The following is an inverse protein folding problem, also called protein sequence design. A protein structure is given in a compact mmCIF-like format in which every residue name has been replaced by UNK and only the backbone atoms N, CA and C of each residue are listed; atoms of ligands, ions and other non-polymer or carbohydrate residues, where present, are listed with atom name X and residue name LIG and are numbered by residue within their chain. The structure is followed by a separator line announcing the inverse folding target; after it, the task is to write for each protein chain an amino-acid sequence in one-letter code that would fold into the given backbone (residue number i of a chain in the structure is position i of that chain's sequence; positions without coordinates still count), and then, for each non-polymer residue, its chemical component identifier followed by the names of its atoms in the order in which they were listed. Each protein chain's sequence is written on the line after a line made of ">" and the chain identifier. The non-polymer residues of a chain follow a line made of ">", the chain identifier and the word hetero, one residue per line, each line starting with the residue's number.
data_IF_993596392818
#
_entry.id   IF_993596392818
#
_cell.length_a   1.000
_cell.length_b   1.000
_cell.length_c   1.000
_cell.angle_alpha   90.00
_cell.angle_beta   90.00
_cell.angle_gamma   90.00
#
_symmetry.space_group_name_H-M   'P 1'
#
loop_
_entity.id
_entity.type
_entity.pdbx_description
1 polymer ?
#
# COMPACT_ATOMS: atom_id res chain seq x y z
N UNK A 1 -17.70 22.51 16.78
CA UNK A 1 -16.80 21.68 16.70
C UNK A 1 -15.47 22.55 17.05
N UNK A 2 -15.32 21.95 18.24
CA UNK A 2 -13.58 22.17 19.21
C UNK A 2 -12.78 21.67 18.05
N UNK A 3 -11.44 22.79 17.56
CA UNK A 3 -10.51 22.45 16.75
C UNK A 3 -9.56 21.47 17.47
N UNK A 4 -9.31 20.48 17.41
CA UNK A 4 -8.02 20.28 17.83
C UNK A 4 -6.95 20.37 17.29
N UNK A 5 -6.30 21.82 18.20
CA UNK A 5 -4.72 21.81 17.87
C UNK A 5 -4.36 20.75 17.46
N UNK A 6 -3.73 20.96 15.96
CA UNK A 6 -3.09 19.94 15.32
C UNK A 6 -1.25 20.58 16.26
N UNK A 7 -0.87 19.19 16.59
CA UNK A 7 0.61 19.80 17.68
C UNK A 7 1.42 17.86 17.65
N UNK A 8 2.60 18.46 18.09
CA UNK A 8 3.44 16.62 18.26
C UNK A 8 2.79 15.95 18.84
N UNK A 9 1.94 16.52 20.31
CA UNK A 9 1.43 15.25 21.37
C UNK A 9 0.35 14.96 20.91
N UNK A 10 -0.65 15.00 19.77
CA UNK A 10 -1.48 14.61 19.39
C UNK A 10 -1.31 13.52 18.16
N UNK A 11 -0.16 14.02 17.16
CA UNK A 11 0.38 13.10 16.22
C UNK A 11 1.20 11.66 16.69
N UNK A 12 1.59 12.04 18.26
CA UNK A 12 2.30 11.26 18.87
C UNK A 12 1.02 10.22 19.56
N UNK A 13 0.45 10.65 19.94
CA UNK A 13 -1.10 9.99 20.74
C UNK A 13 -1.64 9.09 19.89
N UNK A 14 -1.85 9.43 18.74
CA UNK A 14 -2.71 8.74 17.58
C UNK A 14 -1.89 7.85 17.14
N UNK A 15 -0.99 7.96 16.56
CA UNK A 15 0.35 7.23 16.25
C UNK A 15 0.34 6.12 17.26
N UNK A 16 0.53 6.35 18.26
CA UNK A 16 1.17 5.36 19.90
C UNK A 16 -0.19 4.08 19.59
N UNK A 17 -1.78 5.01 19.43
CA UNK A 17 -2.90 4.06 19.27
C UNK A 17 -2.88 3.30 18.28
N UNK A 18 -2.86 3.56 17.41
CA UNK A 18 -2.40 2.79 15.85
C UNK A 18 -1.64 1.52 16.34
N UNK A 19 -0.55 2.23 16.74
CA UNK A 19 0.61 0.90 17.29
C UNK A 19 0.05 0.12 17.97
N UNK A 20 -0.27 0.67 19.54
CA UNK A 20 -1.13 -0.52 20.11
C UNK A 20 -1.93 -1.06 19.52
N UNK A 21 -3.03 -1.03 19.08
CA UNK A 21 -4.02 -1.12 17.88
C UNK A 21 -3.40 -2.55 17.46
N UNK A 22 -2.71 -2.21 16.26
CA UNK A 22 -2.30 -3.16 15.53
C UNK A 22 -1.33 -4.39 16.42
N UNK A 23 -0.80 -3.90 16.96
CA UNK A 23 0.52 -5.08 18.06
C UNK A 23 -0.07 -5.91 18.60
N UNK A 24 -1.58 -5.30 19.55
CA UNK A 24 -2.27 -6.08 20.26
C UNK A 24 -2.80 -7.37 19.48
N UNK A 25 -3.49 -6.62 18.00
CA UNK A 25 -4.20 -7.36 17.40
C UNK A 25 -3.38 -8.65 16.75
N UNK A 26 -1.91 -8.52 16.67
CA UNK A 26 -0.73 -9.06 15.93
C UNK A 26 -0.63 -10.38 17.12
N UNK A 27 -0.29 -10.05 18.50
CA UNK A 27 -0.28 -10.89 19.76
C UNK A 27 -1.25 -11.87 19.86
N UNK A 28 -2.51 -11.42 20.06
CA UNK A 28 -3.77 -12.08 20.13
C UNK A 28 -3.92 -13.36 19.09
N UNK A 29 -3.02 -12.93 18.06
CA UNK A 29 -3.47 -14.41 16.90
C UNK A 29 -4.75 -14.73 16.55
N UNK A 30 -5.31 -13.27 16.25
CA UNK A 30 -6.90 -13.34 16.10
C UNK A 30 -6.82 -13.47 14.30
N UNK A 31 -6.24 -14.64 13.65
CA UNK A 31 -6.39 -14.73 12.24
C UNK A 31 -7.77 -14.90 11.85
N UNK A 32 -8.20 -15.38 12.58
CA UNK A 32 -9.85 -15.16 12.17
C UNK A 32 -10.57 -14.08 12.19
N UNK A 33 -9.81 -13.11 12.89
CA UNK A 33 -10.44 -11.75 13.67
C UNK A 33 -10.00 -10.54 12.70
N UNK A 34 -8.85 -10.91 11.84
CA UNK A 34 -7.67 -10.10 10.75
C UNK A 34 -8.44 -10.63 9.33
N UNK A 35 -8.68 -11.85 9.23
CA UNK A 35 -9.36 -12.23 7.84
C UNK A 35 -10.60 -11.62 7.86
N UNK A 36 -11.74 -11.78 9.36
CA UNK A 36 -12.74 -11.12 9.17
C UNK A 36 -13.01 -9.42 8.72
N UNK A 37 -11.99 -8.43 9.47
CA UNK A 37 -12.07 -7.31 9.79
C UNK A 37 -11.46 -7.17 8.17
N UNK A 38 -10.14 -7.69 7.30
CA UNK A 38 -10.05 -6.98 5.80
C UNK A 38 -11.08 -7.70 4.91
N UNK A 39 -11.79 -8.77 5.23
CA UNK A 39 -12.97 -8.96 4.48
C UNK A 39 -13.91 -7.83 4.80
N UNK A 40 -14.46 -7.60 6.00
CA UNK A 40 -15.26 -6.37 6.13
C UNK A 40 -14.73 -4.72 5.48
N UNK A 41 -13.67 -4.32 5.68
CA UNK A 41 -12.69 -3.06 5.03
C UNK A 41 -12.97 -3.20 3.56
N UNK A 42 -12.77 -4.36 3.08
CA UNK A 42 -13.10 -4.50 1.83
C UNK A 42 -14.32 -4.60 0.97
N UNK A 43 -15.43 -5.32 1.75
CA UNK A 43 -16.57 -4.99 1.37
C UNK A 43 -17.21 -3.47 1.88
N UNK A 44 -16.34 -2.57 2.62
CA UNK A 44 -17.14 -1.37 2.56
C UNK A 44 -16.17 -0.83 1.87
N UNK A 45 -14.96 -0.89 1.22
CA UNK A 45 -14.17 0.05 0.17
C UNK A 45 -15.40 -0.74 -1.17
N UNK A 46 -15.67 -1.36 -1.68
CA UNK A 46 -16.78 -1.46 -2.87
C UNK A 46 -18.24 -1.34 -2.43
N UNK A 47 -18.83 -0.96 -1.33
CA UNK A 47 -19.86 -0.15 -0.79
C UNK A 47 -19.46 1.19 -0.90
N UNK A 48 -18.80 1.68 -0.65
CA UNK A 48 -18.22 3.49 -0.77
C UNK A 48 -18.15 3.66 -2.49
N UNK A 49 -17.48 2.60 -3.01
CA UNK A 49 -17.43 2.55 -4.38
C UNK A 49 -18.54 2.81 -5.46
N UNK A 50 -19.28 1.60 -4.75
CA UNK A 50 -20.88 2.11 -5.05
C UNK A 50 -21.56 2.70 -5.24
N UNK A 51 -21.46 3.70 -3.94
CA UNK A 51 -22.24 4.54 -3.31
C UNK A 51 -21.57 5.84 -4.26
N UNK A 52 -20.55 6.45 -4.46
CA UNK A 52 -20.53 7.16 -5.58
C UNK A 52 -20.18 7.40 -6.90
N UNK A 53 -20.51 5.99 -7.24
CA UNK A 53 -20.57 5.62 -8.79
C UNK A 53 -22.39 6.29 -9.04
N UNK A 54 -23.23 5.99 -8.08
CA UNK A 54 -24.84 6.49 -8.15
C UNK A 54 -24.66 7.95 -7.67
N UNK A 55 -23.80 8.38 -6.62
CA UNK A 55 -24.41 9.65 -6.63
C UNK A 55 -23.84 10.52 -7.05
N UNK A 56 -22.44 10.44 -7.48
CA UNK A 56 -21.39 11.25 -8.74
C UNK A 56 -22.32 11.26 -9.73
N UNK A 57 -21.37 11.94 -10.46
CA UNK A 57 -21.50 12.38 -12.03
C UNK A 57 -21.29 11.60 -13.18
N UNK A 58 -21.65 9.61 -12.79
CA UNK A 58 -21.89 8.73 -13.45
C UNK A 58 -21.14 8.89 -15.33
N UNK A 59 -21.74 9.67 -15.82
CA UNK A 59 -21.74 9.83 -17.19
C UNK A 59 -20.15 10.51 -17.58
N UNK A 60 -19.84 11.44 -16.39
CA UNK A 60 -18.67 12.51 -16.41
C UNK A 60 -17.32 11.37 -16.67
N UNK A 61 -17.52 10.68 -14.90
CA UNK A 61 -16.65 9.79 -14.80
C UNK A 61 -16.25 8.58 -15.98
N UNK A 62 -17.07 7.95 -16.70
CA UNK A 62 -17.17 7.07 -17.80
C UNK A 62 -16.28 8.30 -19.02
N UNK A 63 -16.56 9.22 -19.05
CA UNK A 63 -16.17 9.61 -20.38
C UNK A 63 -14.14 10.46 -19.97
N UNK A 64 -14.26 10.92 -18.87
CA UNK A 64 -12.77 11.27 -18.40
C UNK A 64 -12.34 9.75 -18.00
N UNK A 65 -12.89 8.95 -17.92
CA UNK A 65 -11.53 7.60 -17.71
C UNK A 65 -11.08 7.00 -18.86
N UNK A 66 -12.35 6.85 -19.94
CA UNK A 66 -12.19 6.73 -21.88
C UNK A 66 -10.81 7.59 -21.66
N UNK A 67 -11.32 9.10 -22.10
CA UNK A 67 -10.18 9.69 -22.62
C UNK A 67 -8.94 10.02 -21.60
N UNK A 68 -8.88 9.37 -20.39
CA UNK A 68 -7.88 9.48 -19.54
C UNK A 68 -7.18 8.60 -19.84
N UNK A 69 -7.39 7.66 -20.06
CA UNK A 69 -6.71 6.19 -20.73
C UNK A 69 -6.23 6.18 -22.06
N UNK A 70 -6.77 6.86 -22.68
CA UNK A 70 -6.67 6.98 -24.68
C UNK A 70 -5.24 8.04 -24.33
N UNK A 71 -5.48 9.20 -23.14
CA UNK A 71 -4.31 10.25 -22.76
C UNK A 71 -2.83 9.02 -22.70
N UNK A 72 -3.19 8.64 -21.58
CA UNK A 72 -1.98 7.85 -20.35
C UNK A 72 -1.37 6.54 -21.64
N UNK A 73 -1.53 6.30 -22.40
CA UNK A 73 -1.45 5.17 -23.29
C UNK A 73 -0.64 5.92 -24.69
N UNK A 74 -1.73 6.67 -24.90
CA UNK A 74 -0.41 7.61 -25.94
C UNK A 74 0.62 7.91 -25.59
N UNK A 75 0.45 8.80 -24.55
CA UNK A 75 2.13 9.08 -23.65
C UNK A 75 2.40 8.79 -22.71
N UNK A 76 2.67 7.12 -22.43
CA UNK A 76 2.91 6.80 -21.59
C UNK A 76 4.83 6.58 -21.17
N UNK A 77 4.93 6.77 -22.55
CA UNK A 77 6.50 6.69 -22.22
C UNK A 77 7.33 7.64 -22.11
N UNK A 78 6.28 8.96 -23.00
CA UNK A 78 6.98 10.16 -22.78
C UNK A 78 6.71 10.49 -21.35
N UNK A 79 5.61 10.52 -20.85
CA UNK A 79 5.62 10.83 -19.20
C UNK A 79 6.05 10.03 -18.31
N UNK A 80 6.64 8.94 -18.99
CA UNK A 80 7.02 8.08 -17.75
C UNK A 80 8.95 7.90 -17.95
N UNK A 81 9.31 8.93 -18.94
CA UNK A 81 10.86 8.58 -19.55
C UNK A 81 11.46 10.20 -19.86
N UNK A 82 10.37 10.87 -20.21
CA UNK A 82 10.99 12.20 -20.30
C UNK A 82 10.97 13.17 -19.58
N UNK A 83 12.34 13.56 -18.71
CA UNK A 83 12.58 14.85 -18.15
C UNK A 83 12.23 16.05 -18.70
N UNK A 84 12.42 16.10 -20.41
CA UNK A 84 12.44 17.61 -20.68
C UNK A 84 11.38 18.35 -21.28
N UNK A 85 10.53 17.21 -22.13
CA UNK A 85 9.97 17.43 -22.95
C UNK A 85 8.43 17.77 -22.17
N UNK A 86 7.97 16.78 -21.45
CA UNK A 86 6.28 17.11 -20.91
C UNK A 86 7.03 18.56 -19.79
N UNK A 87 6.31 19.26 -19.22
CA UNK A 87 6.40 19.93 -17.95
C UNK A 87 6.73 19.45 -16.79
N UNK A 88 7.17 18.11 -17.41
CA UNK A 88 7.82 16.96 -16.98
C UNK A 88 8.72 16.38 -16.06
N UNK A 89 9.89 17.69 -15.46
CA UNK A 89 10.91 16.89 -14.74
C UNK A 89 9.94 16.85 -13.61
N UNK A 90 9.37 17.42 -13.22
CA UNK A 90 8.16 16.89 -11.55
C UNK A 90 7.99 15.52 -11.75
N UNK A 91 7.01 15.06 -12.85
CA UNK A 91 6.31 14.13 -12.91
C UNK A 91 7.31 12.86 -12.88
N UNK A 92 8.33 12.94 -13.96
CA UNK A 92 9.44 11.69 -13.79
C UNK A 92 10.11 11.45 -12.45
N UNK A 93 10.43 12.91 -11.91
CA UNK A 93 11.29 12.83 -10.74
C UNK A 93 10.24 12.12 -10.00
N UNK A 94 9.33 12.78 -9.36
CA UNK A 94 8.29 12.30 -8.03
C UNK A 94 7.44 10.87 -8.37
N UNK A 95 7.30 10.74 -9.65
CA UNK A 95 6.20 9.61 -9.94
C UNK A 95 7.39 8.48 -10.52
N UNK A 96 7.99 8.75 -11.24
CA UNK A 96 8.73 7.48 -11.90
C UNK A 96 10.21 7.43 -10.99
N UNK A 97 11.12 8.78 -10.50
CA UNK A 97 12.39 7.73 -10.03
C UNK A 97 12.00 7.29 -8.37
N UNK A 98 11.35 8.48 -7.96
CA UNK A 98 10.86 8.47 -6.30
C UNK A 98 9.90 6.99 -5.95
N UNK A 99 8.59 7.04 -6.98
CA UNK A 99 7.71 5.92 -6.56
C UNK A 99 8.49 4.49 -6.76
N UNK A 100 9.29 4.15 -7.66
CA UNK A 100 9.94 2.88 -8.41
C UNK A 100 10.75 2.79 -7.09
N UNK A 101 11.88 3.71 -6.45
CA UNK A 101 12.87 3.68 -5.77
C UNK A 101 11.87 3.45 -4.67
N UNK A 102 11.15 3.93 -3.81
CA UNK A 102 9.90 3.56 -2.48
C UNK A 102 9.76 1.83 -2.86
N UNK A 103 8.90 1.19 -4.37
CA UNK A 103 9.22 0.57 -4.81
C UNK A 103 10.07 -1.07 -4.25
N UNK A 104 11.11 -0.80 -4.99
CA UNK A 104 11.93 -1.28 -5.05
C UNK A 104 13.03 -1.81 -3.57
N UNK A 105 12.85 -0.37 -2.62
CA UNK A 105 13.16 -1.06 -1.47
C UNK A 105 12.04 -2.17 -0.39
N UNK A 106 10.57 -1.76 -1.06
CA UNK A 106 9.87 -2.86 -0.27
C UNK A 106 9.38 -3.86 -1.06
N UNK A 107 10.20 -4.27 -2.03
CA UNK A 107 10.01 -5.04 -3.11
C UNK A 107 10.36 -6.75 -2.40
N UNK A 108 12.16 -6.71 -1.79
CA UNK A 108 12.07 -8.07 -1.54
C UNK A 108 11.40 -8.67 -0.07
N UNK A 109 11.00 -7.61 0.76
CA UNK A 109 9.56 -7.90 1.85
C UNK A 109 8.45 -8.83 0.91
N UNK A 110 8.07 -7.65 0.47
CA UNK A 110 6.68 -8.19 -0.71
C UNK A 110 6.84 -9.47 -1.00
N UNK A 111 8.22 -9.61 -2.06
CA UNK A 111 8.19 -10.96 -2.42
C UNK A 111 8.34 -11.93 -1.59
N UNK A 112 8.68 -12.24 -0.13
CA UNK A 112 8.50 -12.95 0.50
C UNK A 112 7.42 -13.21 1.22
N UNK A 113 6.24 -12.23 1.22
CA UNK A 113 5.12 -12.61 2.05
C UNK A 113 4.38 -13.10 0.47
N UNK A 114 4.76 -12.52 -0.63
CA UNK A 114 3.80 -13.15 -1.32
C UNK A 114 4.28 -14.59 -2.01
N UNK A 115 5.16 -15.01 -1.61
CA UNK A 115 6.07 -16.40 -1.73
C UNK A 115 4.94 -17.36 -0.70
N UNK A 116 4.72 -16.97 0.48
CA UNK A 116 3.89 -17.66 1.46
C UNK A 116 3.10 -17.76 1.38
N UNK A 117 2.06 -17.12 0.79
CA UNK A 117 0.38 -16.59 0.34
C UNK A 117 0.59 -17.13 -1.09
N UNK A 118 1.27 -17.90 -1.71
CA UNK A 118 1.23 -17.89 -3.29
C UNK A 118 1.46 -20.02 -3.36
N UNK A 119 2.05 -19.72 -2.46
CA UNK A 119 1.84 -21.60 -1.92
C UNK A 119 1.09 -22.49 -2.67
N UNK A 120 1.23 -23.20 -3.66
CA UNK A 120 0.12 -24.06 -3.89
C UNK A 120 -0.75 -23.45 -4.97
N UNK A 121 -0.52 -22.65 -5.53
CA UNK A 121 -0.78 -21.87 -6.60
C UNK A 121 0.05 -21.60 -8.10
N UNK A 122 -1.24 -21.53 -9.48
CA UNK A 122 -0.17 -21.16 -10.36
C UNK A 122 0.69 -19.76 -10.25
N UNK A 123 1.45 -19.61 -11.39
CA UNK A 123 2.02 -18.20 -11.55
C UNK A 123 0.56 -17.54 -12.22
N UNK A 124 0.11 -17.97 -13.25
CA UNK A 124 -1.04 -17.31 -14.06
C UNK A 124 -2.10 -17.05 -12.88
N UNK A 125 -2.58 -17.85 -11.77
CA UNK A 125 -3.45 -17.06 -10.62
C UNK A 125 -3.09 -16.28 -9.80
N UNK A 126 -2.09 -16.44 -9.89
CA UNK A 126 -1.02 -15.54 -8.15
C UNK A 126 -0.82 -14.41 -9.42
N UNK A 127 -0.54 -13.71 -10.82
CA UNK A 127 -0.57 -12.61 -11.39
C UNK A 127 -2.07 -12.34 -11.58
N UNK A 128 -2.71 -13.05 -11.95
CA UNK A 128 -3.85 -12.75 -11.83
C UNK A 128 -4.92 -11.64 -10.73
N UNK A 129 -4.85 -12.32 -9.30
CA UNK A 129 -5.01 -11.59 -8.31
C UNK A 129 -4.29 -10.86 -7.61
N UNK A 130 -2.81 -10.77 -8.07
CA UNK A 130 -2.03 -9.87 -7.09
C UNK A 130 -1.52 -8.61 -8.27
N UNK A 131 -1.72 -9.16 -9.39
CA UNK A 131 -1.19 -7.27 -10.08
C UNK A 131 -2.42 -7.14 -11.41
N UNK A 132 -2.88 -8.06 -11.84
CA UNK A 132 -4.01 -7.55 -12.95
C UNK A 132 -5.25 -6.88 -12.07
N UNK A 133 -5.69 -7.62 -11.00
CA UNK A 133 -7.10 -7.29 -10.33
C UNK A 133 -7.05 -6.39 -9.59
N UNK A 134 -6.04 -6.03 -8.78
CA UNK A 134 -5.42 -4.73 -8.50
C UNK A 134 -5.13 -3.63 -9.27
N UNK A 135 -4.91 -3.62 -10.16
CA UNK A 135 -4.48 -2.48 -10.77
C UNK A 135 -5.86 -2.22 -11.83
N UNK A 136 -6.88 -2.75 -11.92
CA UNK A 136 -7.52 -2.49 -12.46
C UNK A 136 -9.12 -2.48 -11.46
N UNK A 137 -9.03 -2.53 -10.42
CA UNK A 137 -9.20 -2.32 -9.01
C UNK A 137 -9.22 -0.87 -8.81
N UNK A 138 -7.55 -0.35 -8.65
CA UNK A 138 -7.00 0.96 -8.55
C UNK A 138 -7.72 1.87 -9.75
N UNK A 139 -7.63 1.66 -11.19
CA UNK A 139 -8.15 2.01 -11.89
C UNK A 139 -9.95 2.75 -11.85
N UNK A 140 -10.41 2.24 -11.23
CA UNK A 140 -11.84 1.96 -11.43
C UNK A 140 -12.02 3.20 -9.93
N UNK A 141 -11.33 2.87 -9.29
CA UNK A 141 -11.50 3.00 -8.11
C UNK A 141 -10.92 4.73 -8.06
N UNK A 142 -9.64 4.90 -8.87
CA UNK A 142 -9.61 6.37 -8.99
C UNK A 142 -9.68 7.37 -10.36
N UNK A 143 -10.91 7.13 -11.18
CA UNK A 143 -11.70 7.11 -11.60
C UNK A 143 -12.75 7.72 -10.85
N UNK A 144 -13.62 7.20 -10.16
CA UNK A 144 -14.75 7.10 -9.70
C UNK A 144 -14.63 8.29 -8.95
N UNK A 145 -13.10 8.04 -8.05
CA UNK A 145 -13.15 9.02 -6.97
C UNK A 145 -12.72 10.69 -7.61
N UNK A 146 -11.33 10.17 -8.23
CA UNK A 146 -11.04 11.66 -8.63
C UNK A 146 -11.93 12.18 -9.90
N UNK A 147 -12.58 11.49 -10.41
CA UNK A 147 -13.46 11.54 -11.60
C UNK A 147 -14.61 12.94 -10.67
N UNK A 148 -15.47 12.59 -9.58
CA UNK A 148 -16.33 13.10 -8.79
C UNK A 148 -15.78 14.76 -8.63
N UNK A 149 -14.24 14.40 -7.70
CA UNK A 149 -13.69 15.41 -7.44
C UNK A 149 -13.88 16.42 -8.31
N UNK A 150 -13.36 16.48 -9.55
CA UNK A 150 -13.10 17.13 -10.51
C UNK A 150 -14.16 18.02 -10.97
N UNK A 151 -15.22 17.26 -11.39
CA UNK A 151 -17.05 17.47 -11.79
C UNK A 151 -17.29 18.32 -10.60
N UNK A 152 -17.09 18.26 -9.12
CA UNK A 152 -17.96 18.92 -8.36
C UNK A 152 -16.97 20.24 -7.92
N UNK A 153 -15.78 20.21 -8.30
CA UNK A 153 -15.08 21.34 -8.02
C UNK A 153 -15.43 22.58 -9.25
N UNK A 154 -15.32 21.69 -10.35
CA UNK A 154 -15.66 22.80 -11.89
C UNK A 154 -17.58 22.99 -11.91
N UNK A 155 -18.40 22.57 -10.85
CA UNK A 155 -19.28 22.89 -10.78
C UNK A 155 -19.75 23.89 -9.52
N UNK A 156 -18.95 24.10 -9.39
CA UNK A 156 -18.75 25.13 -7.98
C UNK A 156 -18.88 24.51 -6.43
N UNK A 157 -19.39 23.03 -6.75
CA UNK A 157 -19.78 22.50 -5.42
C UNK A 157 -19.18 22.35 -4.20
N UNK A 158 -18.06 22.51 -4.49
CA UNK A 158 -16.95 22.41 -3.70
C UNK A 158 -15.51 23.28 -3.96
N UNK A 159 -14.52 23.86 -3.48
CA UNK A 159 -13.36 24.77 -3.70
C UNK A 159 -12.15 23.62 -3.25
N UNK A 160 -12.20 22.32 -3.57
CA UNK A 160 -10.88 21.73 -3.52
C UNK A 160 -9.61 22.44 -3.13
N UNK A 161 -9.40 22.74 -4.60
CA UNK A 161 -8.06 23.53 -4.50
C UNK A 161 -7.77 24.81 -4.25
N UNK A 162 -8.90 25.70 -3.51
CA UNK A 162 -8.48 26.35 -2.27
C UNK A 162 -8.27 25.51 -1.11
N UNK A 163 -8.82 24.79 -0.72
CA UNK A 163 -8.70 24.10 0.43
C UNK A 163 -7.03 22.94 0.45
N UNK A 164 -6.76 22.54 -0.91
CA UNK A 164 -5.31 22.59 -0.70
C UNK A 164 -4.06 23.34 -0.37
N UNK A 165 -4.36 24.58 -1.43
CA UNK A 165 -3.79 25.58 -1.09
C UNK A 165 -3.55 26.35 1.02
N UNK A 166 -4.91 25.99 1.22
CA UNK A 166 -4.55 26.76 2.82
C UNK A 166 -4.22 25.56 3.47
N UNK A 167 -4.30 24.29 3.19
CA UNK A 167 -4.01 23.21 4.26
C UNK A 167 -3.76 21.91 3.44
N UNK A 168 -2.60 22.12 2.46
CA UNK A 168 -2.62 20.69 1.72
C UNK A 168 -3.31 19.77 1.02
N UNK A 169 -2.90 18.33 0.73
CA UNK A 169 -3.70 17.82 0.14
C UNK A 169 -4.33 16.96 1.02
N UNK A 170 -4.51 16.62 2.27
CA UNK A 170 -5.17 16.53 3.43
C UNK A 170 -6.87 17.39 3.43
N UNK A 171 -6.18 18.82 3.76
CA UNK A 171 -7.29 19.79 3.61
C UNK A 171 -8.78 19.52 2.14
N UNK A 172 -8.13 19.22 1.46
CA UNK A 172 -8.62 18.87 0.06
C UNK A 172 -9.89 18.10 0.34
N UNK A 173 -8.88 16.67 0.64
CA UNK A 173 -9.74 15.09 0.87
C UNK A 173 -11.06 15.79 2.01
N UNK A 174 -10.51 16.36 2.46
CA UNK A 174 -11.75 16.76 4.00
C UNK A 174 -12.64 17.66 3.10
N UNK A 175 -12.21 18.52 2.89
CA UNK A 175 -13.47 19.48 1.88
C UNK A 175 -14.03 18.79 0.72
N UNK A 176 -13.86 17.62 0.52
CA UNK A 176 -14.76 16.82 -0.62
C UNK A 176 -15.24 15.63 0.10
N UNK A 177 -14.92 14.98 1.69
CA UNK A 177 -15.48 14.11 2.05
C UNK A 177 -16.69 14.77 2.91
N UNK A 178 -16.45 16.13 3.13
CA UNK A 178 -17.38 16.82 3.79
C UNK A 178 -18.77 17.24 2.63
N UNK A 179 -18.81 17.25 1.39
CA UNK A 179 -19.91 17.52 0.49
C UNK A 179 -20.42 15.84 -0.19
N UNK A 180 -20.09 14.80 0.35
CA UNK A 180 -20.61 13.72 0.28
C UNK A 180 -21.95 13.27 0.88
N UNK A 181 -23.41 13.64 0.29
CA UNK A 181 -24.20 12.67 1.23
C UNK A 181 -24.01 11.85 2.69
N UNK A 182 -24.24 12.80 3.87
CA UNK A 182 -24.38 11.59 4.55
C UNK A 182 -22.49 11.85 5.06
N UNK A 183 -21.70 12.84 5.10
CA UNK A 183 -20.37 13.09 5.24
C UNK A 183 -20.20 12.63 6.72
N UNK A 184 -21.32 13.36 7.67
CA UNK A 184 -21.38 12.98 9.10
C UNK A 184 -20.84 11.51 9.66
N UNK A 185 -21.60 10.66 8.56
CA UNK A 185 -21.61 9.30 9.02
C UNK A 185 -20.40 8.22 8.50
N UNK A 186 -20.12 8.93 7.02
CA UNK A 186 -19.49 8.12 5.78
C UNK A 186 -18.05 8.73 6.64
N UNK A 187 -17.26 9.67 7.09
CA UNK A 187 -16.45 9.90 7.43
C UNK A 187 -15.83 9.15 8.79
N UNK A 188 -16.40 9.02 10.02
CA UNK A 188 -16.14 7.90 10.56
C UNK A 188 -16.28 6.43 9.94
N UNK A 189 -16.93 6.05 9.41
CA UNK A 189 -16.90 4.60 8.37
C UNK A 189 -15.59 4.91 7.92
N UNK A 190 -14.93 5.64 7.19
CA UNK A 190 -13.84 5.76 6.22
C UNK A 190 -12.47 5.96 7.07
N UNK A 191 -12.41 6.60 8.52
CA UNK A 191 -11.44 6.74 9.18
C UNK A 191 -11.25 5.19 10.28
N UNK A 192 -12.42 4.57 10.60
CA UNK A 192 -12.35 3.47 11.06
C UNK A 192 -11.47 2.22 9.88
N UNK A 193 -12.02 2.30 9.13
CA UNK A 193 -11.67 1.13 7.63
C UNK A 193 -10.52 1.24 7.19
N UNK A 194 -9.89 3.01 7.36
CA UNK A 194 -8.18 2.98 7.00
C UNK A 194 -7.60 2.38 8.26
N UNK A 195 -8.12 2.98 9.24
CA UNK A 195 -7.23 2.32 10.51
C UNK A 195 -6.79 0.66 10.22
N UNK A 196 -8.39 0.03 10.48
CA UNK A 196 -8.50 -1.32 10.24
C UNK A 196 -7.82 -2.01 9.16
N UNK A 197 -7.70 -1.13 7.66
CA UNK A 197 -6.70 -1.56 6.51
C UNK A 197 -5.40 -1.61 6.90
N UNK A 198 -4.89 -0.52 7.81
CA UNK A 198 -3.56 -0.05 7.91
C UNK A 198 -2.62 -0.96 9.23
N UNK A 199 -3.95 -1.53 9.69
CA UNK A 199 -3.55 -2.57 10.69
C UNK A 199 -3.30 -3.79 10.21
N UNK A 200 -4.31 -4.46 9.41
CA UNK A 200 -4.23 -5.60 8.49
C UNK A 200 -2.34 -5.59 8.10
N UNK A 201 -2.19 -4.43 7.27
CA UNK A 201 -1.13 -4.39 6.66
C UNK A 201 0.43 -4.21 7.93
N UNK A 202 0.17 -3.54 8.73
CA UNK A 202 1.23 -3.21 9.41
C UNK A 202 1.61 -4.91 10.48
N UNK A 203 0.41 -5.83 10.46
CA UNK A 203 0.03 -6.90 11.49
C UNK A 203 1.09 -7.73 10.48
N UNK A 204 0.88 -8.07 9.14
CA UNK A 204 1.38 -8.55 7.98
C UNK A 204 3.20 -8.50 7.93
N UNK A 205 3.37 -7.41 7.98
CA UNK A 205 4.66 -6.62 8.04
C UNK A 205 5.46 -6.87 9.01
N UNK A 206 5.43 -6.54 10.28
CA UNK A 206 5.71 -7.18 11.50
C UNK A 206 5.94 -8.61 11.47
N UNK A 207 5.31 -9.65 11.03
CA UNK A 207 4.89 -10.85 11.07
C UNK A 207 6.22 -11.51 10.02
N UNK A 208 6.07 -10.48 8.75
CA UNK A 208 7.25 -11.46 8.17
C UNK A 208 8.35 -11.08 8.05
N UNK A 209 8.57 -9.78 9.02
CA UNK A 209 10.16 -9.73 9.12
C UNK A 209 10.34 -9.99 10.63
N UNK A 210 9.39 -10.77 11.22
CA UNK A 210 10.21 -11.68 12.14
C UNK A 210 10.43 -13.03 11.94
N UNK A 211 9.55 -13.41 11.11
CA UNK A 211 10.03 -14.66 10.12
C UNK A 211 11.33 -14.37 9.36
N UNK A 212 11.54 -13.54 8.88
CA UNK A 212 13.21 -13.25 8.70
C UNK A 212 14.13 -13.41 9.43
N UNK A 213 13.83 -12.77 10.64
CA UNK A 213 14.99 -12.84 11.84
C UNK A 213 14.84 -14.38 12.45
N UNK A 214 14.31 -15.06 12.38
CA UNK A 214 14.01 -16.29 13.02
C UNK A 214 14.62 -17.42 11.86
N UNK A 215 15.74 -17.94 12.90
CA UNK A 215 16.60 -19.08 12.29
C UNK A 215 16.58 -20.24 12.25
N UNK A 216 16.16 -21.00 10.91
CA UNK A 216 14.98 -22.03 10.68
C UNK A 216 13.91 -22.30 10.62
N UNK A 217 13.23 -21.19 10.49
CA UNK A 217 11.71 -20.55 10.38
C UNK A 217 10.97 -21.35 9.07
N UNK A 218 9.93 -22.46 9.74
CA UNK A 218 9.48 -23.23 7.83
C UNK A 218 8.32 -22.24 7.60
N UNK A 219 7.69 -22.79 6.32
CA UNK A 219 7.47 -21.85 5.80
C UNK A 219 5.81 -21.34 6.51
N UNK A 220 5.68 -22.34 7.39
CA UNK A 220 4.24 -22.92 7.77
C UNK A 220 3.66 -22.04 9.93
N UNK A 221 5.18 -21.87 10.10
CA UNK A 221 5.77 -21.57 11.34
C UNK A 221 5.41 -20.10 11.58
N UNK A 222 4.58 -19.93 12.28
CA UNK A 222 4.70 -18.58 12.88
C UNK A 222 5.71 -18.18 13.60
N UNK A 223 6.42 -16.50 13.83
CA UNK A 223 7.17 -16.08 14.44
C UNK A 223 6.72 -15.83 15.96
N UNK A 224 7.43 -16.11 16.48
CA UNK A 224 8.09 -15.75 18.07
C UNK A 224 7.03 -14.40 18.23
N UNK A 225 5.88 -14.64 19.28
CA UNK A 225 5.22 -13.29 19.80
C UNK A 225 6.06 -11.85 19.57
N UNK A 226 6.89 -12.52 20.34
CA UNK A 226 7.69 -11.31 21.41
C UNK A 226 8.87 -10.22 19.97
N UNK A 227 8.97 -11.30 18.81
CA UNK A 227 9.30 -10.96 17.51
C UNK A 227 8.28 -9.84 17.27
N UNK A 228 7.46 -10.47 16.89
CA UNK A 228 6.34 -9.67 16.66
C UNK A 228 5.99 -8.25 17.05
N UNK A 229 6.19 -8.44 18.21
CA UNK A 229 6.05 -6.91 19.16
C UNK A 229 6.98 -5.91 19.11
N UNK A 230 8.47 -6.72 19.09
CA UNK A 230 9.51 -5.88 19.02
C UNK A 230 9.10 -4.95 17.54
N UNK A 231 9.25 -6.33 16.53
CA UNK A 231 8.96 -4.92 15.33
C UNK A 231 7.82 -4.53 14.76
N UNK A 232 6.76 -4.70 15.71
CA UNK A 232 5.65 -3.84 15.39
C UNK A 232 5.95 -2.11 16.13
N UNK A 233 6.35 -2.50 17.58
CA UNK A 233 6.69 -1.48 17.87
C UNK A 233 7.99 -0.50 17.68
N UNK A 234 8.64 -1.03 16.80
CA UNK A 234 9.56 -0.42 16.34
C UNK A 234 8.78 0.47 15.09
N UNK A 235 8.38 -0.15 14.04
CA UNK A 235 7.83 0.37 12.97
C UNK A 235 6.81 1.52 13.43
N UNK A 236 6.14 1.55 14.71
CA UNK A 236 5.15 2.56 15.14
C UNK A 236 6.30 3.28 15.92
N UNK A 237 7.21 3.21 16.78
CA UNK A 237 8.13 4.07 17.19
C UNK A 237 8.38 5.34 16.05
N UNK A 238 9.23 4.45 15.11
CA UNK A 238 9.84 4.99 13.75
C UNK A 238 8.79 6.15 13.00
N UNK A 239 7.67 5.54 12.61
CA UNK A 239 6.37 6.45 12.58
C UNK A 239 6.10 7.63 13.33
N UNK A 240 5.85 7.65 14.54
CA UNK A 240 5.84 8.42 15.70
C UNK A 240 6.38 9.56 16.16
N UNK A 241 7.87 9.24 15.73
CA UNK A 241 8.62 10.04 16.13
C UNK A 241 8.98 10.73 14.56
N UNK A 242 9.07 10.33 13.41
CA UNK A 242 9.11 10.63 12.14
C UNK A 242 7.53 11.99 11.82
N UNK A 243 6.54 11.69 12.27
CA UNK A 243 5.19 12.32 12.13
C UNK A 243 5.05 13.56 13.20
N UNK A 244 5.73 12.97 14.79
CA UNK A 244 5.55 14.23 15.79
C UNK A 244 6.56 15.38 15.72
N UNK A 245 7.77 14.67 15.14
CA UNK A 245 8.87 15.91 15.14
C UNK A 245 9.01 16.23 13.75
N UNK A 246 8.34 15.46 12.57
CA UNK A 246 8.57 16.03 11.20
C UNK A 246 7.64 17.04 10.98
N UNK A 247 6.91 17.37 11.55
CA UNK A 247 5.77 18.56 11.29
C UNK A 247 4.55 17.89 10.83
N UNK A 248 4.10 16.55 11.06
CA UNK A 248 2.91 15.63 11.21
C UNK A 248 3.30 15.66 8.83
N UNK A 249 2.58 16.21 8.03
CA UNK A 249 2.54 15.52 6.69
C UNK A 249 4.07 15.54 6.60
N UNK A 250 4.96 16.65 6.84
CA UNK A 250 6.40 16.56 6.33
C UNK A 250 7.23 15.73 6.81
N UNK A 251 6.81 14.99 7.80
CA UNK A 251 7.28 13.77 8.86
C UNK A 251 6.82 13.06 7.86
N UNK A 252 5.72 12.83 7.36
CA UNK A 252 5.73 11.48 6.30
C UNK A 252 6.80 11.16 4.99
N UNK A 253 6.70 12.66 4.53
CA UNK A 253 7.98 12.96 3.45
C UNK A 253 9.20 12.09 3.75
N UNK A 254 10.11 12.93 4.79
CA UNK A 254 10.63 12.05 5.55
C UNK A 254 10.95 10.80 5.87
N UNK A 255 9.75 10.23 6.06
CA UNK A 255 9.91 8.78 5.77
C UNK A 255 10.29 7.95 4.44
N UNK A 256 9.50 8.40 3.82
CA UNK A 256 9.03 8.00 2.58
C UNK A 256 10.68 8.72 1.62
N UNK A 257 11.42 9.32 1.32
CA UNK A 257 12.34 9.90 1.25
C UNK A 257 13.73 8.57 1.66
N UNK A 258 13.23 8.12 3.08
CA UNK A 258 14.29 7.45 4.02
C UNK A 258 14.34 5.95 2.94
N UNK A 259 12.87 5.70 3.01
CA UNK A 259 13.07 4.77 1.99
C UNK A 259 13.27 4.68 0.61
N UNK A 260 12.84 5.76 -0.09
CA UNK A 260 13.75 5.78 -1.52
C UNK A 260 15.37 5.69 -1.75
N UNK A 261 15.87 5.88 -0.52
CA UNK A 261 17.43 5.99 -0.15
C UNK A 261 17.69 4.65 -0.04
N UNK A 262 16.86 3.65 0.49
CA UNK A 262 16.77 2.13 0.72
C UNK A 262 16.68 1.70 -0.90
N UNK A 263 15.72 1.71 -1.42
CA UNK A 263 15.56 1.35 -2.82
C UNK A 263 16.67 1.39 -3.32
N UNK A 264 17.94 2.38 -3.91
CA UNK A 264 18.80 2.31 -3.94
C UNK A 264 19.73 1.42 -3.74
N UNK A 265 19.84 0.58 -2.39
CA UNK A 265 20.49 0.11 -1.86
C UNK A 265 20.23 -1.45 -2.45
N UNK A 266 18.94 -1.73 -2.16
CA UNK A 266 18.19 -2.63 -2.44
C UNK A 266 18.14 -3.10 -4.02
N UNK A 267 17.70 -2.22 -5.01
CA UNK A 267 18.32 -2.31 -6.18
C UNK A 267 18.94 -3.28 -6.88
N UNK A 268 20.52 -3.47 -5.97
CA UNK A 268 21.35 -4.36 -6.78
C UNK A 268 20.82 -6.03 -6.24
N UNK A 269 20.16 -5.71 -5.36
CA UNK A 269 19.31 -7.44 -4.63
C UNK A 269 18.47 -7.89 -5.61
N UNK A 270 17.43 -6.88 -6.08
CA UNK A 270 16.05 -6.67 -7.10
C UNK A 270 16.60 -7.16 -8.80
N UNK A 271 17.74 -6.93 -8.95
CA UNK A 271 18.85 -6.77 -10.18
C UNK A 271 19.10 -8.96 -9.69
N UNK A 272 19.65 -9.14 -8.97
CA UNK A 272 19.77 -10.23 -9.17
C UNK A 272 18.91 -11.34 -8.92
N UNK A 273 17.90 -10.84 -8.24
CA UNK A 273 16.38 -11.75 -7.87
C UNK A 273 15.92 -11.81 -9.54
N UNK A 274 15.62 -11.09 -10.27
CA UNK A 274 15.00 -10.54 -11.63
C UNK A 274 16.22 -11.57 -12.43
N UNK A 275 17.58 -11.44 -12.55
CA UNK A 275 18.21 -12.59 -13.43
C UNK A 275 18.67 -13.80 -12.99
N UNK A 276 17.87 -14.76 -11.39
CA UNK A 276 17.80 -15.73 -11.04
C UNK A 276 16.09 -15.76 -11.43
N UNK A 277 15.19 -15.25 -11.22
CA UNK A 277 14.10 -15.27 -11.87
C UNK A 277 14.41 -15.87 -13.45
N UNK A 278 14.71 -15.03 -14.41
CA UNK A 278 14.64 -15.15 -15.84
C UNK A 278 15.85 -16.51 -16.36
N UNK A 279 17.03 -16.76 -15.06
CA UNK A 279 17.50 -18.12 -15.82
C UNK A 279 16.27 -19.16 -15.07
N UNK A 280 15.88 -19.39 -14.52
CA UNK A 280 14.68 -20.04 -13.52
C UNK A 280 13.66 -20.35 -14.84
N UNK A 281 13.30 -19.31 -15.44
CA UNK A 281 12.17 -19.30 -16.51
C UNK A 281 12.55 -19.93 -17.57
N UNK A 282 13.85 -19.78 -18.04
CA UNK A 282 14.61 -20.62 -19.55
C UNK A 282 15.57 -21.75 -18.42
N UNK A 283 15.29 -22.07 -17.93
CA UNK A 283 15.78 -23.58 -17.05
C UNK A 283 14.75 -24.68 -18.21
N UNK A 284 15.73 -25.64 -18.21
CA UNK A 284 14.85 -26.88 -18.84
C UNK A 284 14.15 -27.95 -17.33
N UNK A 285 13.19 -28.41 -17.94
CA UNK A 285 12.35 -29.36 -17.21
C UNK A 285 12.99 -30.12 -16.34
N UNK A 286 14.32 -31.11 -16.71
CA UNK A 286 14.85 -31.89 -15.72
C UNK A 286 15.98 -31.12 -14.52
N UNK A 287 16.36 -29.94 -15.33
CA UNK A 287 17.13 -28.86 -13.78
C UNK A 287 16.30 -28.27 -12.49
N UNK A 288 14.96 -28.16 -13.20
CA UNK A 288 13.54 -27.35 -12.75
C UNK A 288 13.35 -28.42 -11.60
N UNK A 289 13.40 -30.00 -11.79
CA UNK A 289 12.90 -30.92 -10.83
C UNK A 289 14.22 -31.33 -9.90
N UNK A 290 15.55 -31.03 -10.37
CA UNK A 290 16.72 -31.60 -9.64
C UNK A 290 16.84 -29.92 -8.47
N UNK A 291 16.48 -29.00 -8.33
CA UNK A 291 16.10 -27.89 -7.84
C UNK A 291 15.23 -28.68 -6.98
N UNK A 292 13.98 -28.54 -7.08
CA UNK A 292 13.16 -28.90 -6.20
C UNK A 292 13.14 -30.19 -5.21
N UNK A 293 13.34 -31.18 -6.12
CA UNK A 293 13.94 -32.58 -5.23
C UNK A 293 15.19 -32.40 -4.24
N UNK A 294 16.37 -31.33 -4.65
CA UNK A 294 17.16 -30.82 -3.30
C UNK A 294 16.41 -29.84 -2.60
N UNK A 295 15.57 -29.08 -2.78
CA UNK A 295 15.39 -28.49 -1.59
C UNK A 295 14.55 -28.81 -0.34
N UNK A 296 13.74 -29.99 -1.12
CA UNK A 296 12.83 -31.01 -0.37
C UNK A 296 13.97 -31.64 0.56
N UNK A 297 15.36 -32.27 -0.11
CA UNK A 297 15.91 -32.62 1.36
C UNK A 297 16.70 -32.15 1.90
N UNK A 298 16.50 -30.60 1.67
CA UNK A 298 17.35 -29.57 2.63
C UNK A 298 16.64 -29.28 4.18
N UNK A 299 14.84 -29.98 3.76
CA UNK A 299 13.89 -29.89 4.57
C UNK A 299 13.46 -31.25 5.61
N UNK A 300 13.87 -31.76 5.15
CA UNK A 300 14.58 -33.05 6.02
C UNK A 300 15.55 -33.14 6.79
N UNK A 301 15.75 -32.28 8.14
CA UNK A 301 16.82 -33.02 8.87
C UNK A 301 16.06 -34.33 9.36
N UNK A 302 16.41 -35.33 8.96
CA UNK A 302 15.95 -36.55 9.44
C UNK A 302 16.25 -36.90 11.46
N UNK A 303 14.95 -37.36 11.87
CA UNK A 303 15.34 -37.14 13.08
C UNK A 303 16.09 -37.84 13.87
N UNK A 304 16.59 -37.09 14.75
CA UNK A 304 17.18 -37.64 16.35
C UNK A 304 16.39 -36.50 17.39
#
# INVERSE_FOLDING_TARGET
>A
MGRFQQGPGVWFILTAVITATFTVASVLGIDKGIKWLANLTTKIFYALLLLLIVIGPTVYILNLTNVGMGYWLDRFWTWALDPYLAEGKALVTWWTMYDWAIWIAYAPLMGIFFAIIAYGRTIKQFLLINWILPAVFGLVWFSVWGGTALQWQMDGRVDIVQAIKAGGAVAGIWTFLQAIPFGGVLIPVIIITLIAAFSTTADTMSTTIAALCTKGAKHDEEPALWQKVVWGVSIGAIAAIMVAFGGGAQGVDGVKFLAACGGFVVLAIFILQVAAAVKVFFMDKETKKDIVDSEDLIETPEGK
#
